data_IF_035444088733
#
_entry.id   IF_035444088733
#
_cell.length_a   1.000
_cell.length_b   1.000
_cell.length_c   1.000
_cell.angle_alpha   90.00
_cell.angle_beta   90.00
_cell.angle_gamma   90.00
#
_symmetry.space_group_name_H-M   'P 1'
#
loop_
_entity.id
_entity.type
_entity.pdbx_description
1 polymer ?
#
# COMPACT_ATOMS: atom_id res chain seq x y z
N UNK A 1 25.76 -17.05 3.81
CA UNK A 1 24.14 -17.15 3.56
C UNK A 1 23.19 -15.99 4.05
N UNK A 2 22.72 -15.51 2.99
CA UNK A 2 21.81 -14.57 2.78
C UNK A 2 20.17 -14.91 2.85
N UNK A 3 19.83 -16.33 2.77
CA UNK A 3 18.72 -16.57 1.98
C UNK A 3 17.10 -16.80 3.06
N UNK A 4 17.89 -16.72 4.92
CA UNK A 4 17.05 -17.26 5.94
C UNK A 4 16.46 -15.91 6.66
N UNK A 5 16.20 -14.98 6.34
CA UNK A 5 16.02 -13.55 6.59
C UNK A 5 14.42 -13.18 5.74
N UNK A 6 15.56 -13.24 4.87
CA UNK A 6 13.89 -12.66 3.62
C UNK A 6 12.81 -13.59 3.53
N UNK A 7 13.14 -15.29 3.96
CA UNK A 7 12.33 -16.19 3.96
C UNK A 7 10.91 -15.81 5.48
N UNK A 8 11.49 -15.62 6.29
CA UNK A 8 11.18 -15.10 7.70
C UNK A 8 10.29 -13.51 7.65
N UNK A 9 10.68 -12.59 6.89
CA UNK A 9 10.05 -11.60 6.91
C UNK A 9 8.79 -11.54 5.81
N UNK A 10 9.00 -12.60 4.71
CA UNK A 10 7.92 -12.43 3.64
C UNK A 10 6.77 -13.66 4.45
N UNK A 11 7.02 -14.59 5.30
CA UNK A 11 6.32 -14.60 6.82
C UNK A 11 5.61 -13.62 7.16
N UNK A 12 6.48 -13.25 7.88
CA UNK A 12 5.51 -11.95 8.61
C UNK A 12 4.33 -11.17 7.66
N UNK A 13 4.82 -11.15 6.42
CA UNK A 13 3.99 -9.99 5.42
C UNK A 13 2.66 -11.01 5.33
N UNK A 14 2.93 -12.22 4.96
CA UNK A 14 1.65 -13.30 5.10
C UNK A 14 0.81 -13.34 6.04
N UNK A 15 1.10 -13.52 7.25
CA UNK A 15 0.86 -12.89 8.73
C UNK A 15 0.11 -11.80 9.05
N UNK A 16 0.66 -10.89 8.48
CA UNK A 16 0.69 -9.38 8.44
C UNK A 16 -0.91 -9.23 7.22
N UNK A 17 -0.98 -9.73 6.16
CA UNK A 17 -1.89 -10.16 5.51
C UNK A 17 -3.32 -11.13 5.78
N UNK A 18 -2.52 -11.71 6.42
CA UNK A 18 -3.78 -12.70 7.29
C UNK A 18 -4.67 -12.17 8.53
N UNK A 19 -3.86 -10.88 8.93
CA UNK A 19 -4.46 -10.32 9.82
C UNK A 19 -5.36 -9.00 9.02
N UNK A 20 -4.79 -8.35 7.70
CA UNK A 20 -5.84 -8.07 7.14
C UNK A 20 -6.72 -8.99 6.33
N UNK A 21 -7.10 -9.73 6.70
CA UNK A 21 -8.31 -10.75 6.23
C UNK A 21 -9.29 -10.96 7.23
N UNK A 22 -9.01 -10.84 8.98
CA UNK A 22 -9.55 -10.74 9.41
C UNK A 22 -10.26 -9.91 10.65
N UNK A 23 -9.83 -8.50 10.22
CA UNK A 23 -9.91 -7.30 10.34
C UNK A 23 -11.17 -6.54 9.40
N UNK A 24 -11.02 -6.52 8.36
CA UNK A 24 -12.02 -6.17 7.39
C UNK A 24 -12.99 -7.04 7.13
N UNK A 25 -13.40 -8.16 7.91
CA UNK A 25 -14.94 -8.69 8.03
C UNK A 25 -15.39 -7.75 9.30
N UNK A 26 -14.19 -7.24 10.06
CA UNK A 26 -14.91 -6.40 11.16
C UNK A 26 -15.21 -5.04 10.73
N UNK A 27 -14.41 -4.23 9.82
CA UNK A 27 -14.81 -2.93 9.11
C UNK A 27 -16.16 -3.23 7.97
N UNK A 28 -16.29 -3.69 7.21
CA UNK A 28 -17.53 -4.51 6.44
C UNK A 28 -18.63 -4.02 7.50
N UNK A 29 -18.63 -4.88 8.89
CA UNK A 29 -19.80 -4.72 9.68
C UNK A 29 -19.74 -3.17 10.73
N UNK A 30 -18.93 -2.64 10.14
CA UNK A 30 -19.36 -1.25 10.77
C UNK A 30 -20.47 -0.52 9.15
N UNK A 31 -20.89 -1.09 8.81
CA UNK A 31 -21.93 -0.98 7.35
C UNK A 31 -22.95 -0.03 8.07
N UNK A 32 -22.64 1.40 7.03
CA UNK A 32 -24.12 1.97 6.17
C UNK A 32 -23.22 3.46 5.81
N UNK A 33 -22.61 2.73 4.21
CA UNK A 33 -22.47 4.05 3.58
C UNK A 33 -21.29 3.60 2.58
N UNK A 34 -21.56 2.99 1.29
CA UNK A 34 -20.61 3.53 -0.12
C UNK A 34 -20.55 4.59 -0.64
N UNK A 35 -19.43 5.15 0.45
CA UNK A 35 -19.09 6.13 0.12
C UNK A 35 -17.85 6.68 -1.09
N UNK A 36 -17.78 7.71 -1.69
CA UNK A 36 -17.98 8.05 -2.68
C UNK A 36 -16.43 8.02 -3.40
N UNK A 37 -15.60 6.96 -2.84
CA UNK A 37 -14.35 6.70 -3.96
C UNK A 37 -14.62 5.49 -5.24
N UNK A 38 -15.84 5.02 -5.25
CA UNK A 38 -16.36 4.53 -6.41
C UNK A 38 -17.19 5.52 -7.41
N UNK A 39 -17.31 6.43 -6.70
CA UNK A 39 -18.76 7.47 -7.82
C UNK A 39 -18.17 9.16 -6.64
N UNK A 40 -17.83 9.79 -7.47
CA UNK A 40 -17.23 11.01 -6.92
C UNK A 40 -18.47 11.81 -6.83
N UNK A 41 -19.01 11.99 -8.31
CA UNK A 41 -20.32 12.27 -8.14
C UNK A 41 -21.07 11.65 -8.88
N UNK A 42 -22.70 11.20 -8.26
CA UNK A 42 -23.77 10.23 -7.96
C UNK A 42 -24.26 10.07 -9.59
N UNK A 43 -22.90 10.03 -10.66
CA UNK A 43 -23.51 9.59 -12.01
C UNK A 43 -22.74 8.43 -12.22
N UNK A 44 -23.20 7.35 -12.85
CA UNK A 44 -22.62 6.05 -13.48
C UNK A 44 -21.77 7.02 -14.62
N UNK A 45 -20.15 6.73 -14.31
CA UNK A 45 -18.70 7.31 -14.89
C UNK A 45 -19.43 5.62 -16.13
N UNK A 46 -19.94 6.88 -17.48
CA UNK A 46 -19.82 5.93 -18.69
C UNK A 46 -18.61 5.55 -19.78
N UNK A 47 -17.41 5.30 -19.12
CA UNK A 47 -16.50 5.36 -19.14
C UNK A 47 -15.30 4.55 -19.00
N UNK A 48 -14.03 3.70 -19.01
CA UNK A 48 -12.91 3.06 -18.38
C UNK A 48 -12.42 3.77 -17.13
N UNK A 49 -12.23 3.07 -15.94
CA UNK A 49 -11.53 3.86 -14.95
C UNK A 49 -9.81 4.28 -15.26
N UNK A 50 -9.57 5.45 -14.93
CA UNK A 50 -8.35 5.93 -15.78
C UNK A 50 -7.34 6.04 -14.73
N UNK A 51 -6.24 5.69 -14.76
CA UNK A 51 -4.99 5.05 -13.51
C UNK A 51 -4.34 7.06 -13.39
N UNK A 52 -4.18 6.94 -12.15
CA UNK A 52 -3.86 8.69 -11.91
C UNK A 52 -2.65 8.71 -12.86
N UNK A 53 -1.81 7.86 -12.95
CA UNK A 53 -0.33 8.17 -13.47
C UNK A 53 -0.39 7.40 -15.15
N UNK A 54 0.42 8.05 -15.90
CA UNK A 54 -0.42 8.02 -17.42
C UNK A 54 0.63 6.64 -17.96
N UNK A 55 1.78 6.39 -17.20
CA UNK A 55 2.46 5.03 -17.24
C UNK A 55 1.77 4.19 -17.12
N UNK A 56 0.98 4.05 -15.89
CA UNK A 56 0.61 3.24 -15.39
C UNK A 56 -0.98 2.51 -16.17
N UNK A 57 -1.77 3.78 -16.29
CA UNK A 57 -2.26 3.75 -17.38
C UNK A 57 -2.33 2.80 -18.68
N UNK A 58 -1.08 3.39 -19.45
CA UNK A 58 -0.70 2.91 -20.23
C UNK A 58 -0.58 1.07 -20.38
N UNK A 59 0.29 1.13 -19.43
CA UNK A 59 0.23 -0.72 -19.01
C UNK A 59 -0.96 -1.23 -18.48
N UNK A 60 -1.91 -0.98 -18.21
CA UNK A 60 -2.92 -1.90 -18.14
C UNK A 60 -3.95 -1.57 -19.30
N UNK A 61 -4.17 -0.21 -20.05
CA UNK A 61 -4.63 -0.61 -21.46
C UNK A 61 -4.07 -1.53 -22.32
N UNK A 62 -2.41 -1.32 -22.36
CA UNK A 62 -2.08 -2.37 -23.26
C UNK A 62 -1.84 -4.17 -22.91
N UNK A 63 -2.15 -4.50 -21.27
CA UNK A 63 -2.11 -5.87 -21.10
C UNK A 63 -3.67 -6.22 -20.67
N UNK A 64 -4.26 -5.57 -20.54
CA UNK A 64 -6.13 -5.83 -20.30
C UNK A 64 -7.30 -4.93 -20.68
N UNK A 65 -6.92 -4.11 -22.09
CA UNK A 65 -7.71 -3.51 -22.57
C UNK A 65 -8.85 -2.39 -21.30
N UNK A 66 -9.49 -2.43 -21.78
CA UNK A 66 -11.15 -2.16 -21.15
C UNK A 66 -11.72 -2.40 -19.83
N UNK A 67 -10.77 -3.47 -19.10
CA UNK A 67 -11.34 -4.14 -18.66
C UNK A 67 -11.10 -3.51 -17.32
N UNK A 68 -11.78 -3.71 -16.34
CA UNK A 68 -11.60 -2.99 -14.98
C UNK A 68 -11.29 -3.71 -13.48
N UNK A 69 -11.56 -5.18 -14.44
CA UNK A 69 -11.32 -6.42 -13.11
C UNK A 69 -10.20 -7.48 -13.38
N UNK A 70 -9.38 -7.67 -13.33
CA UNK A 70 -8.83 -9.19 -13.78
C UNK A 70 -8.49 -10.23 -12.62
N UNK A 71 -8.56 -11.39 -12.95
CA UNK A 71 -8.02 -12.50 -12.23
C UNK A 71 -6.60 -12.53 -12.22
N UNK A 72 -5.86 -12.73 -10.72
CA UNK A 72 -4.67 -12.59 -10.06
C UNK A 72 -3.77 -13.06 -11.22
N UNK A 73 -3.79 -14.36 -11.70
CA UNK A 73 -3.05 -14.99 -12.30
C UNK A 73 -2.66 -14.59 -13.99
N UNK A 74 -3.72 -13.80 -14.39
CA UNK A 74 -3.22 -12.78 -15.88
C UNK A 74 -2.69 -11.58 -15.24
N UNK A 75 -3.00 -11.05 -13.85
CA UNK A 75 -2.11 -9.90 -13.66
C UNK A 75 -0.98 -9.99 -13.58
N UNK A 76 -0.38 -11.15 -12.85
CA UNK A 76 0.44 -11.52 -12.31
C UNK A 76 1.60 -11.94 -12.99
N UNK A 77 0.90 -12.39 -14.29
CA UNK A 77 2.05 -12.79 -15.67
C UNK A 77 2.43 -11.28 -16.51
N UNK A 78 1.23 -10.35 -16.50
CA UNK A 78 1.77 -8.99 -17.50
C UNK A 78 2.88 -8.33 -16.52
N UNK A 79 2.41 -8.30 -14.92
CA UNK A 79 3.06 -7.51 -14.58
C UNK A 79 4.52 -8.06 -14.04
N UNK A 80 5.03 -9.40 -14.22
CA UNK A 80 6.12 -9.55 -14.21
C UNK A 80 6.96 -9.38 -15.65
N UNK A 81 6.33 -9.58 -16.47
CA UNK A 81 6.92 -8.74 -17.95
C UNK A 81 7.81 -7.96 -18.02
N UNK A 82 7.22 -6.74 -16.87
CA UNK A 82 7.73 -5.14 -16.48
C UNK A 82 8.61 -5.33 -15.33
N UNK A 83 7.88 -5.89 -14.77
CA UNK A 83 8.76 -5.78 -13.35
C UNK A 83 8.76 -7.37 -13.00
N UNK A 84 10.01 -7.41 -12.90
CA UNK A 84 10.40 -9.62 -12.47
C UNK A 84 10.33 -9.30 -10.90
N UNK A 85 9.49 -10.24 -10.61
CA UNK A 85 9.61 -11.07 -9.32
C UNK A 85 9.70 -12.46 -8.81
N UNK A 86 9.86 -12.72 -8.03
CA UNK A 86 9.72 -14.90 -7.95
C UNK A 86 8.18 -15.07 -7.53
N UNK A 87 7.72 -16.00 -8.33
CA UNK A 87 7.03 -16.71 -8.61
C UNK A 87 7.23 -17.60 -6.73
N UNK A 88 6.06 -17.92 -6.31
CA UNK A 88 5.76 -18.27 -4.19
C UNK A 88 5.62 -17.26 -3.92
N UNK A 89 6.49 -17.37 -2.51
CA UNK A 89 6.14 -16.19 -1.33
C UNK A 89 6.11 -14.65 -1.65
N UNK A 90 7.07 -14.45 -2.64
CA UNK A 90 7.15 -12.92 -3.31
C UNK A 90 5.52 -12.81 -4.20
N UNK A 91 5.34 -13.50 -4.91
CA UNK A 91 4.02 -13.26 -5.65
C UNK A 91 2.35 -13.44 -4.56
N UNK A 92 2.81 -14.38 -3.49
CA UNK A 92 1.97 -14.04 -2.75
C UNK A 92 1.79 -13.53 -1.59
N UNK A 93 2.89 -12.52 -1.45
CA UNK A 93 2.84 -11.45 -0.31
C UNK A 93 2.77 -10.22 -1.33
N UNK A 94 2.96 -10.13 -2.26
CA UNK A 94 2.74 -8.86 -3.56
C UNK A 94 1.38 -9.06 -3.67
N UNK A 95 0.13 -10.12 -3.41
CA UNK A 95 -1.16 -10.30 -3.93
C UNK A 95 -1.64 -9.90 -3.13
N UNK A 96 -1.26 -10.12 -1.37
CA UNK A 96 -1.92 -9.68 -0.05
C UNK A 96 -1.49 -8.35 -0.01
N UNK A 97 -0.57 -7.41 -1.04
CA UNK A 97 -0.67 -6.12 -0.67
C UNK A 97 -1.40 -5.54 -2.00
N UNK A 98 -1.76 -5.82 -2.91
CA UNK A 98 -2.56 -5.50 -4.57
C UNK A 98 -4.34 -5.61 -4.07
N UNK A 99 -4.15 -6.93 -4.14
CA UNK A 99 -5.97 -7.49 -3.89
C UNK A 99 -6.70 -7.11 -2.28
N UNK A 100 -6.86 -5.65 -2.14
CA UNK A 100 -7.74 -5.15 -1.13
C UNK A 100 -9.05 -5.73 -0.97
N UNK A 101 -9.87 -6.26 -2.30
CA UNK A 101 -10.66 -7.11 -1.65
C UNK A 101 -10.71 -8.22 -1.41
N UNK A 102 -9.57 -8.87 -1.18
CA UNK A 102 -9.51 -10.29 -0.74
C UNK A 102 -9.92 -11.29 -1.87
N UNK A 103 -10.68 -11.23 -3.15
CA UNK A 103 -11.39 -12.09 -4.05
C UNK A 103 -10.67 -12.40 -4.98
N UNK A 104 -9.34 -12.67 -5.15
CA UNK A 104 -8.46 -13.37 -5.99
C UNK A 104 -8.38 -12.50 -7.49
N UNK A 105 -8.84 -11.11 -7.69
CA UNK A 105 -8.80 -10.40 -8.92
C UNK A 105 -7.96 -9.07 -8.35
N UNK A 106 -7.47 -8.71 -8.99
CA UNK A 106 -7.19 -6.64 -9.05
C UNK A 106 -7.76 -6.07 -10.00
N UNK A 107 -8.39 -5.08 -9.39
CA UNK A 107 -9.23 -4.25 -10.02
C UNK A 107 -8.09 -2.90 -10.58
N UNK A 108 -8.12 -2.18 -11.48
CA UNK A 108 -7.40 -0.55 -11.99
C UNK A 108 -7.59 -0.13 -10.81
N UNK A 109 -8.50 0.45 -9.82
CA UNK A 109 -8.63 0.95 -8.45
C UNK A 109 -7.40 0.90 -7.74
N UNK A 110 -7.72 -0.76 -7.16
CA UNK A 110 -6.25 -1.51 -6.51
C UNK A 110 -5.29 -1.72 -7.22
N UNK A 111 -5.12 -1.40 -8.66
CA UNK A 111 -3.65 -1.18 -9.39
C UNK A 111 -3.52 0.12 -8.95
N UNK A 112 -3.57 1.19 -9.04
CA UNK A 112 -4.07 2.55 -9.09
C UNK A 112 -3.61 3.07 -7.76
N UNK A 113 -4.19 2.61 -6.65
CA UNK A 113 -3.05 2.19 -5.04
C UNK A 113 -2.36 2.17 -5.11
N UNK A 114 -1.88 0.29 -5.56
CA UNK A 114 -1.14 -0.19 -5.31
C UNK A 114 0.63 0.97 -5.68
N UNK A 115 0.15 1.49 -7.28
CA UNK A 115 1.07 2.06 -8.00
C UNK A 115 1.38 3.49 -7.68
N UNK A 116 1.03 4.41 -6.92
CA UNK A 116 0.96 5.35 -5.99
C UNK A 116 1.29 5.24 -4.68
N UNK A 117 1.26 4.72 -4.08
CA UNK A 117 1.69 3.71 -2.89
C UNK A 117 3.24 3.83 -2.95
N UNK A 118 3.69 3.33 -3.95
CA UNK A 118 5.22 2.60 -4.22
C UNK A 118 6.17 2.62 -5.40
N UNK A 119 5.28 4.43 -5.79
CA UNK A 119 6.10 4.66 -6.76
C UNK A 119 7.63 5.37 -6.65
N UNK A 120 8.64 5.76 -7.87
CA UNK A 120 7.74 5.87 -9.35
C UNK A 120 7.74 4.45 -9.66
N UNK A 121 7.40 4.20 -11.07
CA UNK A 121 7.22 2.81 -11.66
C UNK A 121 8.09 2.33 -12.04
N UNK A 122 9.38 2.63 -12.62
CA UNK A 122 10.54 2.15 -12.71
C UNK A 122 11.20 1.44 -11.81
N UNK A 123 11.01 1.27 -10.76
CA UNK A 123 11.19 0.51 -9.64
C UNK A 123 9.94 0.64 -8.73
N UNK A 124 8.99 -0.11 -8.93
CA UNK A 124 7.96 -0.19 -8.39
C UNK A 124 7.69 -1.28 -7.10
N UNK A 125 8.60 -2.47 -7.55
CA UNK A 125 8.76 -3.83 -6.89
C UNK A 125 9.94 -3.49 -5.79
N UNK A 126 10.63 -2.90 -6.26
CA UNK A 126 11.88 -2.32 -5.29
C UNK A 126 11.40 -1.27 -4.14
N UNK A 127 10.49 -0.39 -4.74
CA UNK A 127 10.04 0.53 -3.61
C UNK A 127 8.90 -0.37 -2.64
N UNK A 128 8.22 -1.34 -3.12
CA UNK A 128 7.50 -2.38 -2.53
C UNK A 128 8.05 -3.39 -1.54
N UNK A 129 9.17 -3.70 -1.85
CA UNK A 129 9.58 -4.57 -1.37
C UNK A 129 10.88 -3.95 -0.08
N UNK A 130 10.86 -2.53 -0.12
CA UNK A 130 11.93 -1.86 0.39
C UNK A 130 11.14 -1.44 1.74
N UNK A 131 10.03 -0.56 1.24
CA UNK A 131 8.92 -0.27 2.36
C UNK A 131 7.96 -0.99 3.07
N UNK A 132 7.21 -1.99 1.96
CA UNK A 132 6.47 -3.29 3.12
C UNK A 132 7.07 -4.06 3.25
N UNK A 133 7.98 -4.40 2.57
CA UNK A 133 8.51 -5.87 3.16
C UNK A 133 9.54 -5.94 3.84
N UNK A 134 10.53 -4.87 3.90
CA UNK A 134 11.91 -5.04 4.73
C UNK A 134 11.74 -3.95 5.73
N UNK A 135 11.21 -2.61 5.50
CA UNK A 135 11.67 -1.54 6.00
C UNK A 135 10.91 -1.27 7.95
N UNK A 136 11.53 -1.73 8.90
CA UNK A 136 11.12 -1.90 10.18
C UNK A 136 10.76 -0.68 10.58
N UNK A 137 10.04 0.38 10.19
CA UNK A 137 9.23 1.37 10.35
C UNK A 137 7.98 1.28 9.46
N UNK A 138 7.80 0.56 8.77
CA UNK A 138 6.56 -0.02 8.20
C UNK A 138 5.31 -0.86 9.54
N UNK A 139 4.38 -0.08 9.61
CA UNK A 139 3.69 -0.73 10.63
C UNK A 139 2.16 -0.94 9.65
N UNK A 140 1.64 -2.22 8.87
CA UNK A 140 0.34 -2.21 8.48
C UNK A 140 -0.66 -2.50 9.94
N UNK A 141 -1.82 -1.85 9.25
CA UNK A 141 -3.09 -2.22 9.98
C UNK A 141 -3.22 -1.66 11.40
N UNK A 142 -2.52 -0.31 11.97
CA UNK A 142 -2.59 0.71 12.91
C UNK A 142 -3.40 1.76 12.88
N UNK A 143 -4.39 1.47 13.67
CA UNK A 143 -5.12 2.79 13.71
C UNK A 143 -4.56 3.94 14.33
N UNK A 144 -5.50 5.51 14.58
CA UNK A 144 -4.40 6.44 14.58
C UNK A 144 -3.99 5.95 16.25
N UNK A 145 -4.86 5.31 17.22
CA UNK A 145 -4.94 5.87 18.86
C UNK A 145 -3.95 4.88 19.11
N UNK A 146 -3.60 3.07 18.03
CA UNK A 146 -2.35 2.33 18.32
C UNK A 146 -1.14 2.82 17.94
N UNK A 147 -1.02 3.87 16.79
CA UNK A 147 0.51 4.46 16.15
C UNK A 147 0.71 5.34 17.37
N UNK A 148 -0.02 6.38 18.13
CA UNK A 148 0.41 7.06 19.40
C UNK A 148 0.69 6.30 20.37
N UNK A 149 0.20 4.98 21.07
CA UNK A 149 0.34 4.07 22.34
C UNK A 149 1.74 3.67 22.25
N UNK A 150 2.10 3.15 20.41
CA UNK A 150 3.13 2.64 20.04
C UNK A 150 4.65 3.84 20.13
N UNK A 151 4.48 4.89 19.65
CA UNK A 151 5.23 6.25 19.93
C UNK A 151 5.17 6.05 20.93
N UNK A 152 4.24 6.63 22.28
CA UNK A 152 4.70 6.71 23.47
C UNK A 152 5.61 5.88 24.43
N UNK A 153 5.95 4.88 23.85
CA UNK A 153 7.01 3.49 24.16
C UNK A 153 7.97 4.79 23.88
N UNK A 154 8.43 5.39 22.71
CA UNK A 154 9.65 6.26 22.38
C UNK A 154 10.07 7.49 22.73
N UNK A 155 9.03 8.01 23.64
CA UNK A 155 8.81 9.52 23.74
C UNK A 155 10.25 10.05 23.88
N UNK A 156 10.92 9.24 24.71
CA UNK A 156 12.59 9.12 25.15
C UNK A 156 13.11 9.88 24.70
N UNK A 157 13.03 8.96 22.91
CA UNK A 157 13.86 8.63 21.88
C UNK A 157 13.43 9.84 20.65
N UNK A 158 13.76 10.84 20.54
CA UNK A 158 13.55 12.00 19.39
C UNK A 158 14.14 10.90 18.00
N UNK A 159 13.24 11.23 17.11
CA UNK A 159 13.52 10.72 15.58
C UNK A 159 13.03 8.66 15.58
N UNK A 160 12.15 9.18 16.80
CA UNK A 160 11.21 7.51 16.68
C UNK A 160 9.78 7.99 15.53
N UNK A 161 9.69 7.32 14.74
CA UNK A 161 8.74 6.77 13.90
C UNK A 161 8.46 5.90 13.41
N UNK A 162 7.25 5.91 12.60
CA UNK A 162 6.31 4.74 11.57
C UNK A 162 5.69 5.08 10.84
N UNK A 163 5.38 4.39 9.73
CA UNK A 163 4.59 4.63 8.92
C UNK A 163 3.66 3.82 8.50
N UNK A 164 2.70 4.03 7.67
CA UNK A 164 1.05 3.10 7.70
C UNK A 164 0.29 3.49 6.04
N UNK A 165 -0.53 2.90 5.33
CA UNK A 165 -1.32 3.64 4.33
C UNK A 165 -2.56 3.83 5.63
N UNK A 166 -2.85 4.96 4.54
CA UNK A 166 -3.99 5.97 5.18
C UNK A 166 -4.90 5.40 4.98
N UNK A 167 -6.61 5.39 6.21
CA UNK A 167 -7.11 4.47 6.14
C UNK A 167 -8.42 6.05 5.72
N UNK A 168 -8.03 6.57 5.35
CA UNK A 168 -9.40 8.42 5.15
C UNK A 168 -8.81 8.57 3.55
N UNK A 169 -7.42 8.33 3.28
CA UNK A 169 -6.91 8.30 1.88
C UNK A 169 -6.38 7.53 1.07
N UNK A 170 -7.32 6.50 0.71
CA UNK A 170 -6.18 5.66 -0.15
C UNK A 170 -5.30 6.27 -1.03
N UNK A 171 -4.05 5.30 -1.88
CA UNK A 171 -3.32 5.74 -2.04
C UNK A 171 -2.52 6.77 -1.65
N UNK A 172 -2.73 7.17 -0.16
CA UNK A 172 -1.81 7.96 0.60
C UNK A 172 -0.91 7.15 1.62
N UNK A 173 0.39 7.65 2.20
CA UNK A 173 1.07 7.37 3.53
C UNK A 173 0.30 7.94 4.59
N UNK A 174 0.28 7.50 6.08
CA UNK A 174 0.37 8.30 6.80
C UNK A 174 1.47 7.78 7.61
N UNK A 175 2.07 9.28 8.24
CA UNK A 175 3.35 9.32 8.89
C UNK A 175 3.45 9.54 10.49
N UNK A 176 3.84 8.73 11.77
CA UNK A 176 3.69 9.33 12.85
C UNK A 176 5.15 9.22 13.42
N UNK A 177 5.83 10.84 14.06
CA UNK A 177 6.63 10.57 14.88
C UNK A 177 6.64 11.07 15.90
N UNK A 178 7.77 10.56 17.55
CA UNK A 178 7.45 10.68 18.40
C UNK A 178 7.67 12.33 19.03
N UNK A 179 8.33 13.19 17.85
CA UNK A 179 8.67 14.66 18.03
C UNK A 179 7.26 15.31 18.07
N UNK A 180 6.18 14.89 16.98
CA UNK A 180 4.84 15.71 16.61
C UNK A 180 4.32 15.13 17.56
N UNK A 181 3.03 15.84 18.51
CA UNK A 181 1.86 15.34 19.44
C UNK A 181 0.85 15.04 18.61
N UNK A 182 0.47 16.01 17.84
CA UNK A 182 -0.23 16.23 16.68
C UNK A 182 -0.43 14.68 15.66
N UNK A 183 -1.44 14.99 14.89
CA UNK A 183 -2.04 13.22 14.62
C UNK A 183 -1.08 13.05 12.94
N UNK A 184 -0.92 11.82 13.35
CA UNK A 184 -0.10 11.00 11.55
C UNK A 184 -0.56 12.23 10.89
N UNK A 185 0.41 12.89 9.97
CA UNK A 185 0.02 13.78 8.83
C UNK A 185 -0.10 12.88 7.45
N UNK A 186 -1.13 13.10 6.84
CA UNK A 186 -1.56 12.31 5.41
C UNK A 186 -0.20 13.10 4.15
N UNK A 187 0.71 11.94 4.01
CA UNK A 187 1.43 12.50 3.15
C UNK A 187 1.16 12.57 1.73
N UNK A 188 1.72 13.69 1.11
CA UNK A 188 0.93 13.89 -0.21
C UNK A 188 1.63 12.95 -1.05
N UNK A 189 0.28 12.58 -1.72
CA UNK A 189 0.19 11.88 -2.70
C UNK A 189 1.39 12.27 -4.34
N UNK A 190 1.67 13.16 -4.83
CA UNK A 190 2.67 13.38 -5.48
C UNK A 190 4.14 13.16 -5.13
N UNK A 191 4.47 13.10 -3.72
CA UNK A 191 5.80 12.89 -3.55
C UNK A 191 5.71 11.17 -2.95
N UNK A 192 6.69 11.05 -3.35
CA UNK A 192 7.36 9.86 -3.11
C UNK A 192 7.86 9.49 -1.34
N UNK A 193 7.18 8.29 -0.49
CA UNK A 193 7.29 8.40 0.45
C UNK A 193 8.67 8.24 0.93
N UNK A 194 9.82 7.50 0.20
CA UNK A 194 11.27 7.33 0.08
C UNK A 194 11.52 8.89 0.73
N UNK A 195 11.52 9.81 -0.43
CA UNK A 195 11.78 11.13 -0.03
C UNK A 195 11.16 12.05 1.55
N UNK A 196 10.31 11.36 1.57
CA UNK A 196 9.58 12.20 2.63
C UNK A 196 10.61 11.88 4.05
N UNK A 197 10.78 10.31 4.02
CA UNK A 197 11.55 9.60 5.17
C UNK A 197 13.14 10.38 4.99
N UNK A 198 13.42 10.73 4.16
CA UNK A 198 14.84 11.21 3.52
C UNK A 198 15.34 12.44 4.45
N UNK A 199 13.75 13.36 3.77
CA UNK A 199 13.84 14.81 4.69
C UNK A 199 13.74 14.72 5.87
N UNK A 200 12.72 14.00 6.71
CA UNK A 200 12.58 14.01 8.20
C UNK A 200 13.78 13.49 8.58
N UNK A 201 14.64 12.11 8.03
CA UNK A 201 15.87 12.08 8.46
C UNK A 201 16.63 13.60 8.97
N UNK A 202 16.64 14.07 7.99
CA UNK A 202 17.55 15.49 7.68
C UNK A 202 17.23 16.50 8.96
N UNK A 203 15.49 16.44 9.10
CA UNK A 203 15.66 17.40 10.15
C UNK A 203 14.88 17.53 11.34
N UNK A 204 16.02 16.17 11.83
CA UNK A 204 15.77 15.35 13.14
C UNK A 204 14.57 14.85 13.54
N UNK A 205 13.63 14.44 12.45
CA UNK A 205 12.11 13.92 13.40
C UNK A 205 11.77 12.63 13.46
#
# INVERSE_FOLDING_TARGET
MPGTETGSRMKCILFCSRNLKQDRVNASRCDAGCGPALYPEGQPHNGPYRLTKSDMDNFWKRSFGDRSLVHWSCFQEQLCRVHFFQHGLESVALKSTIDLTCNDHVSAFEFDIFTRLFQPWPTLLKNWNRLAVTHPGYMAFLTYDEVKIRLQKYSSKPGSYLFRLSCTRLGQWAIGSSLRTEHPSDHPQNRPLFQALMEGYREGL
#
